data_IF_405609616472
#
_entry.id   IF_405609616472
#
_cell.length_a   1.000
_cell.length_b   1.000
_cell.length_c   1.000
_cell.angle_alpha   90.00
_cell.angle_beta   90.00
_cell.angle_gamma   90.00
#
_symmetry.space_group_name_H-M   'P 1'
#
loop_
_entity.id
_entity.type
_entity.pdbx_description
1 polymer ?
#
# COMPACT_ATOMS: atom_id res chain seq x y z
N UNK A 1 -29.56 12.05 -23.30
CA UNK A 1 -28.30 11.07 -22.00
C UNK A 1 -27.26 12.54 -21.24
N UNK A 2 -27.74 12.36 -19.80
CA UNK A 2 -27.13 13.44 -19.62
C UNK A 2 -24.84 13.26 -19.39
N UNK A 3 -24.17 14.37 -19.49
CA UNK A 3 -22.73 13.80 -19.87
C UNK A 3 -23.12 13.54 -18.32
N UNK A 4 -21.97 12.84 -17.79
CA UNK A 4 -21.64 12.92 -16.37
C UNK A 4 -20.19 13.25 -16.85
N UNK A 5 -19.75 14.29 -16.01
CA UNK A 5 -18.41 14.73 -15.91
C UNK A 5 -17.62 13.24 -15.43
N UNK A 6 -16.16 13.44 -16.17
CA UNK A 6 -15.07 12.56 -16.04
C UNK A 6 -14.52 12.54 -14.41
N UNK A 7 -13.79 11.68 -14.23
CA UNK A 7 -13.24 11.30 -13.20
C UNK A 7 -11.90 12.48 -12.64
N UNK A 8 -11.47 13.64 -11.91
CA UNK A 8 -10.23 14.36 -12.26
C UNK A 8 -9.58 14.12 -11.18
N UNK A 9 -8.47 13.98 -11.66
CA UNK A 9 -6.95 13.77 -10.74
C UNK A 9 -7.26 15.49 -10.21
N UNK A 10 -7.66 14.77 -8.58
CA UNK A 10 -6.85 16.20 -8.12
C UNK A 10 -5.45 16.00 -7.12
N UNK A 11 -4.85 15.15 -6.24
CA UNK A 11 -3.87 14.83 -5.65
C UNK A 11 -3.19 13.58 -6.30
N UNK A 12 -2.11 13.34 -5.67
CA UNK A 12 -1.13 12.28 -6.18
C UNK A 12 0.08 12.27 -5.34
N UNK A 13 -0.10 11.43 -4.23
CA UNK A 13 1.68 11.09 -3.32
C UNK A 13 1.85 9.56 -3.72
N UNK A 14 2.77 9.73 -3.66
CA UNK A 14 3.71 8.34 -3.62
C UNK A 14 5.00 8.26 -2.57
N UNK A 15 5.65 7.01 -2.24
CA UNK A 15 6.40 6.83 -1.66
C UNK A 15 7.47 6.07 -1.77
N UNK A 16 8.87 6.01 -2.58
CA UNK A 16 9.68 5.11 -3.10
C UNK A 16 9.84 3.84 -1.92
N UNK A 17 10.23 2.92 -2.85
CA UNK A 17 10.37 1.76 -1.58
C UNK A 17 11.37 1.59 -0.49
N UNK A 18 10.71 1.62 0.45
CA UNK A 18 11.54 1.90 2.00
C UNK A 18 11.26 0.65 2.46
N UNK A 19 12.63 0.16 3.03
CA UNK A 19 13.13 -0.68 4.11
C UNK A 19 12.27 -1.16 5.44
N UNK A 20 11.60 -2.00 5.28
CA UNK A 20 11.07 -2.23 6.91
C UNK A 20 11.79 -2.53 7.88
N UNK A 21 12.71 -3.27 7.28
CA UNK A 21 13.98 -3.49 8.12
C UNK A 21 15.00 -3.13 8.04
N UNK A 22 15.54 -2.12 9.31
CA UNK A 22 16.93 -1.19 9.12
C UNK A 22 18.25 -2.35 9.69
N UNK A 23 18.71 -2.26 9.00
CA UNK A 23 19.66 -3.10 8.99
C UNK A 23 20.26 -2.79 10.74
N UNK A 24 20.46 -1.61 11.17
CA UNK A 24 20.78 -1.69 12.68
C UNK A 24 19.99 -2.12 13.71
N UNK A 25 18.53 -1.93 13.74
CA UNK A 25 17.56 -2.85 14.35
C UNK A 25 17.66 -4.32 14.06
N UNK A 26 18.09 -4.54 13.13
CA UNK A 26 18.32 -6.53 13.48
C UNK A 26 19.46 -6.53 14.29
N UNK A 27 20.38 -5.72 14.60
CA UNK A 27 21.44 -6.18 15.42
C UNK A 27 21.06 -6.05 16.70
N UNK A 28 20.28 -5.33 17.28
CA UNK A 28 19.68 -4.87 18.77
C UNK A 28 18.60 -6.10 19.23
N UNK A 29 17.88 -6.33 18.46
CA UNK A 29 16.76 -6.90 18.27
C UNK A 29 16.70 -8.85 19.48
N UNK A 30 15.97 -9.09 20.29
CA UNK A 30 16.12 -10.14 20.91
C UNK A 30 16.67 -11.41 20.34
N UNK A 31 16.51 -11.54 18.95
CA UNK A 31 16.58 -13.09 18.54
C UNK A 31 17.50 -12.00 17.43
N UNK A 32 18.76 -12.32 17.41
CA UNK A 32 19.95 -11.94 16.51
C UNK A 32 19.96 -12.77 15.90
N UNK A 33 19.45 -14.14 15.56
CA UNK A 33 19.73 -15.24 15.30
C UNK A 33 18.44 -15.55 13.63
N UNK A 34 17.92 -14.99 13.16
CA UNK A 34 17.15 -14.51 12.45
C UNK A 34 17.26 -14.65 11.16
N UNK A 35 17.30 -16.13 10.55
CA UNK A 35 18.13 -16.70 9.32
C UNK A 35 16.90 -16.37 8.17
N UNK A 36 17.20 -15.85 6.99
CA UNK A 36 16.41 -15.53 5.53
C UNK A 36 16.40 -16.97 5.10
N UNK A 37 15.23 -17.77 5.26
CA UNK A 37 15.00 -19.15 4.51
C UNK A 37 14.47 -19.06 2.76
N UNK A 38 14.15 -17.90 2.83
CA UNK A 38 13.17 -17.32 1.33
C UNK A 38 12.44 -15.93 1.14
N UNK A 39 13.49 -15.40 0.28
CA UNK A 39 12.76 -14.13 -0.32
C UNK A 39 12.20 -14.69 -1.56
N UNK A 40 10.39 -14.18 -2.18
CA UNK A 40 9.70 -14.12 -3.44
C UNK A 40 10.80 -13.43 -3.92
N UNK A 41 10.81 -13.59 -5.12
CA UNK A 41 11.88 -12.86 -6.00
C UNK A 41 10.92 -11.91 -7.24
N UNK A 42 9.41 -12.25 -7.44
CA UNK A 42 8.38 -11.03 -7.99
C UNK A 42 7.90 -9.83 -6.35
N UNK A 43 8.01 -8.88 -6.55
CA UNK A 43 7.50 -7.67 -5.73
C UNK A 43 5.86 -8.52 -5.79
N UNK A 44 4.94 -8.24 -5.19
CA UNK A 44 3.67 -8.27 -5.21
C UNK A 44 3.12 -6.91 -4.94
N UNK A 45 2.46 -6.34 -6.21
CA UNK A 45 1.94 -5.33 -6.04
C UNK A 45 0.06 -5.51 -6.44
N UNK A 46 -0.37 -4.38 -5.95
CA UNK A 46 -2.00 -4.61 -5.96
C UNK A 46 -2.64 -3.11 -5.66
N UNK A 47 -4.12 -2.78 -6.27
CA UNK A 47 -4.11 -1.80 -6.95
C UNK A 47 -6.29 -1.96 -6.41
N UNK A 48 -5.77 -1.21 -5.23
CA UNK A 48 -7.25 -1.13 -4.51
C UNK A 48 -8.05 0.46 -4.41
N UNK A 49 -9.03 0.32 -4.87
CA UNK A 49 -9.89 1.50 -5.28
C UNK A 49 -11.17 1.45 -4.02
N UNK A 50 -11.00 2.58 -3.27
CA UNK A 50 -12.46 3.50 -2.12
C UNK A 50 -12.71 4.70 -2.55
N UNK A 51 -14.66 4.55 -2.95
CA UNK A 51 -14.93 5.56 -2.73
C UNK A 51 -14.86 6.27 -1.22
N UNK A 52 -14.73 7.48 -0.85
CA UNK A 52 -14.30 8.04 -0.21
C UNK A 52 -15.15 9.14 0.33
N UNK A 53 -15.89 9.45 1.95
CA UNK A 53 -16.34 10.75 1.55
C UNK A 53 -15.78 11.88 2.41
N UNK A 54 -15.08 11.97 2.94
CA UNK A 54 -14.32 13.19 3.07
C UNK A 54 -12.47 12.53 2.50
N UNK A 55 -11.86 13.85 1.93
CA UNK A 55 -10.39 13.60 1.25
C UNK A 55 -9.52 13.18 2.46
N UNK A 56 -10.05 13.88 4.11
CA UNK A 56 -8.98 12.92 5.14
C UNK A 56 -9.38 11.62 5.52
N UNK A 57 -10.04 10.72 4.57
CA UNK A 57 -10.16 9.48 4.88
C UNK A 57 -9.15 8.45 4.00
N UNK A 58 -8.32 9.61 3.39
CA UNK A 58 -7.25 9.13 2.87
C UNK A 58 -6.16 8.20 3.72
N UNK A 59 -5.88 8.22 4.60
CA UNK A 59 -4.82 7.88 5.88
C UNK A 59 -5.71 6.48 6.10
N UNK A 60 -7.06 6.16 6.23
CA UNK A 60 -7.52 4.98 6.43
C UNK A 60 -7.64 4.01 5.04
N UNK A 61 -7.57 4.75 3.95
CA UNK A 61 -7.89 3.84 2.75
C UNK A 61 -6.07 3.57 2.63
N UNK A 62 -5.26 3.88 2.82
CA UNK A 62 -3.94 3.67 2.56
C UNK A 62 -3.83 2.62 3.92
N UNK A 63 -4.01 2.41 4.84
CA UNK A 63 -4.14 1.37 5.86
C UNK A 63 -4.57 0.10 5.92
N UNK A 64 -6.05 0.16 5.01
CA UNK A 64 -6.85 -0.66 4.72
C UNK A 64 -6.11 -1.64 3.49
N UNK A 65 -5.49 -1.31 2.06
CA UNK A 65 -4.54 -1.31 1.11
C UNK A 65 -3.12 -2.02 2.19
N UNK A 66 -2.88 -1.74 2.76
CA UNK A 66 -1.77 -2.30 3.13
C UNK A 66 -1.69 -3.48 4.23
N UNK A 67 -3.26 -3.49 4.70
CA UNK A 67 -3.88 -4.77 5.49
C UNK A 67 -4.28 -5.73 4.49
N UNK A 68 -5.01 -5.31 3.48
CA UNK A 68 -5.24 -6.33 2.49
C UNK A 68 -4.15 -6.98 1.94
N UNK A 69 -3.16 -6.70 1.25
CA UNK A 69 -2.28 -6.55 0.67
C UNK A 69 -1.70 -7.78 1.82
N UNK A 70 -0.83 -7.75 2.93
CA UNK A 70 -0.36 -8.42 4.44
C UNK A 70 -1.54 -9.55 4.02
N UNK A 71 -2.47 -9.59 4.25
CA UNK A 71 -3.31 -10.68 4.06
C UNK A 71 -3.18 -11.47 3.20
N UNK A 72 -3.04 -11.11 1.64
CA UNK A 72 -2.69 -11.75 0.29
C UNK A 72 -1.58 -12.36 0.84
N UNK A 73 -0.43 -11.49 1.42
CA UNK A 73 0.99 -12.31 1.05
C UNK A 73 1.14 -13.69 2.39
N UNK A 74 0.06 -13.24 3.35
CA UNK A 74 -0.04 -14.21 4.73
C UNK A 74 -0.72 -15.65 3.95
N UNK A 75 -1.75 -15.60 2.89
CA UNK A 75 -2.12 -16.65 2.66
C UNK A 75 -1.26 -17.43 1.68
N UNK A 76 -0.20 -16.58 1.24
CA UNK A 76 0.79 -17.63 0.50
C UNK A 76 2.16 -17.89 1.07
N UNK A 77 1.73 -18.37 2.63
CA UNK A 77 2.70 -18.36 3.38
C UNK A 77 3.96 -17.70 3.43
N UNK A 78 4.47 -16.07 3.55
CA UNK A 78 4.72 -15.64 3.56
C UNK A 78 4.72 -14.69 4.99
N UNK A 79 5.79 -14.51 6.19
CA UNK A 79 5.63 -13.69 7.38
C UNK A 79 5.55 -12.44 7.53
N UNK A 80 6.45 -11.46 6.52
CA UNK A 80 7.04 -10.06 6.59
C UNK A 80 7.22 -9.70 5.02
N UNK A 81 7.20 -8.33 5.14
CA UNK A 81 7.19 -7.77 4.11
C UNK A 81 8.98 -7.01 4.27
N UNK A 82 9.65 -7.17 3.02
CA UNK A 82 11.36 -6.49 3.23
C UNK A 82 11.00 -5.24 2.91
N UNK A 83 10.39 -4.94 1.53
CA UNK A 83 10.39 -3.47 1.71
C UNK A 83 8.76 -3.41 0.71
N UNK A 84 8.58 -1.79 1.17
CA UNK A 84 7.12 -1.64 0.83
C UNK A 84 7.05 0.52 -0.11
N UNK A 85 6.46 -0.01 -0.96
CA UNK A 85 5.73 1.18 -1.62
C UNK A 85 4.72 1.62 -1.86
N UNK A 86 4.66 2.58 -2.09
CA UNK A 86 2.76 3.06 -2.53
C UNK A 86 2.72 4.09 -3.50
N UNK A 87 1.60 4.20 -4.46
CA UNK A 87 1.56 5.48 -5.01
C UNK A 87 -0.04 5.21 -4.71
N UNK A 88 -0.69 6.81 -4.26
CA UNK A 88 -2.22 6.80 -3.68
C UNK A 88 -2.69 8.19 -4.90
N UNK A 89 -3.50 7.93 -5.67
CA UNK A 89 -4.38 9.11 -6.64
C UNK A 89 -5.73 9.52 -5.96
N UNK A 90 -6.01 10.62 -5.72
CA UNK A 90 -7.09 11.20 -5.27
C UNK A 90 -8.15 11.64 -6.58
N UNK A 91 -8.78 11.28 -6.52
CA UNK A 91 -9.67 11.45 -7.74
C UNK A 91 -11.29 11.94 -7.20
N UNK A 92 -12.18 13.06 -8.05
CA UNK A 92 -13.26 13.64 -7.67
C UNK A 92 -13.99 13.41 -9.05
N UNK A 93 -15.57 13.45 -8.90
CA UNK A 93 -16.16 13.51 -9.69
C UNK A 93 -17.62 14.23 -9.15
N UNK A 94 -17.84 15.98 -9.10
CA UNK A 94 -18.57 16.63 -9.04
C UNK A 94 -18.13 16.74 -7.30
N UNK A 95 -18.91 16.23 -6.54
CA UNK A 95 -18.82 16.21 -4.82
C UNK A 95 -18.55 14.38 -4.19
N UNK A 96 -18.59 14.03 -5.35
CA UNK A 96 -17.88 12.85 -5.26
C UNK A 96 -16.19 12.36 -5.00
N UNK A 97 -15.51 11.38 -4.45
CA UNK A 97 -13.73 11.56 -4.20
C UNK A 97 -14.02 9.74 -4.26
N UNK A 98 -12.99 9.67 -4.69
CA UNK A 98 -12.21 8.18 -4.64
C UNK A 98 -11.03 7.75 -4.62
N UNK A 99 -10.41 6.97 -4.08
CA UNK A 99 -9.18 6.82 -3.72
C UNK A 99 -8.28 5.42 -4.23
N UNK A 100 -7.40 5.72 -5.23
CA UNK A 100 -6.60 4.46 -6.05
C UNK A 100 -5.44 4.22 -5.17
N UNK A 101 -5.52 3.41 -4.29
CA UNK A 101 -3.87 2.90 -3.68
C UNK A 101 -3.45 1.71 -4.31
N UNK A 102 -2.13 2.12 -4.88
CA UNK A 102 -1.80 1.35 -5.83
C UNK A 102 -0.42 0.67 -5.01
N UNK A 103 -0.70 -0.47 -3.97
CA UNK A 103 0.57 -0.82 -2.95
C UNK A 103 1.58 -1.91 -3.25
N UNK A 104 2.79 -2.21 -3.50
CA UNK A 104 3.51 -3.40 -3.63
C UNK A 104 4.50 -3.44 -2.28
N UNK A 105 4.55 -4.70 -2.44
CA UNK A 105 5.73 -5.11 -1.49
C UNK A 105 6.77 -6.00 -2.03
N UNK A 106 8.10 -6.40 -1.26
CA UNK A 106 8.60 -7.49 -1.34
C UNK A 106 8.79 -8.28 0.06
#
# INVERSE_FOLDING_TARGET
RRQESPWEVVDSKSVEPVSIWDDEEVQSRPFPDLEIIYIHDTPVTRTYVFDIKKEKDFENALSFAQQQLLQEVRTKGYNVLWHESWRVTLFRKGKKHRVEVRYSGR
#
